data_IF_326164703336
#
_entry.id   IF_326164703336
#
_cell.length_a   1.000
_cell.length_b   1.000
_cell.length_c   1.000
_cell.angle_alpha   90.00
_cell.angle_beta   90.00
_cell.angle_gamma   90.00
#
_symmetry.space_group_name_H-M   'P 1'
#
loop_
_entity.id
_entity.type
_entity.pdbx_description
1 polymer ?
#
# COMPACT_ATOMS: atom_id res chain seq x y z
N UNK A 1 -13.52 16.52 9.56
CA UNK A 1 -13.53 15.14 9.42
C UNK A 1 -12.80 14.00 10.07
N UNK A 2 -13.61 13.40 11.00
CA UNK A 2 -12.83 12.03 11.38
C UNK A 2 -11.82 10.94 10.90
N UNK A 3 -12.39 10.84 9.47
CA UNK A 3 -11.69 9.95 9.09
C UNK A 3 -10.92 10.51 7.79
N UNK A 4 -10.57 11.68 7.70
CA UNK A 4 -9.69 12.53 7.30
C UNK A 4 -8.46 12.56 8.44
N UNK A 5 -9.15 12.50 9.55
CA UNK A 5 -7.69 13.10 10.80
C UNK A 5 -7.59 11.54 11.17
N UNK A 6 -8.28 10.76 10.83
CA UNK A 6 -7.45 9.08 10.92
C UNK A 6 -6.60 8.37 9.79
N UNK A 7 -6.97 9.07 8.76
CA UNK A 7 -6.01 8.98 7.54
C UNK A 7 -4.64 9.54 7.48
N UNK A 8 -4.47 10.90 8.47
CA UNK A 8 -3.23 11.64 8.91
C UNK A 8 -2.67 10.92 10.09
N UNK A 9 -3.27 10.09 10.55
CA UNK A 9 -2.61 9.45 11.68
C UNK A 9 -2.90 10.52 12.97
N UNK A 10 -3.97 10.89 13.42
CA UNK A 10 -3.58 11.85 14.62
C UNK A 10 -5.21 11.25 15.48
N UNK A 11 -5.49 10.31 14.50
CA UNK A 11 -6.74 9.49 16.21
C UNK A 11 -5.73 8.51 17.11
N UNK A 12 -5.41 8.52 18.35
CA UNK A 12 -5.35 8.10 19.00
C UNK A 12 -6.47 6.62 18.96
N UNK A 13 -5.75 5.49 18.86
CA UNK A 13 -7.03 4.23 18.46
C UNK A 13 -5.60 3.10 19.42
N UNK A 14 -6.54 2.33 20.48
CA UNK A 14 -6.10 1.21 21.12
C UNK A 14 -6.38 -0.08 19.85
N UNK A 15 -5.34 -0.38 19.49
CA UNK A 15 -5.35 -1.75 18.89
C UNK A 15 -5.63 -3.29 19.56
N UNK A 16 -7.11 -3.04 19.82
CA UNK A 16 -7.93 -4.10 20.29
C UNK A 16 -9.39 -4.00 19.81
N UNK A 17 -9.58 -5.42 19.88
CA UNK A 17 -11.03 -6.04 19.45
C UNK A 17 -12.08 -6.15 21.06
N UNK A 18 -13.16 -5.24 20.40
CA UNK A 18 -14.04 -5.83 21.66
C UNK A 18 -15.35 -6.76 20.90
N UNK A 19 -15.18 -8.15 21.61
CA UNK A 19 -16.64 -8.56 21.05
C UNK A 19 -17.81 -9.17 21.97
N UNK A 20 -18.84 -8.42 21.80
CA UNK A 20 -20.53 -8.55 22.24
C UNK A 20 -21.35 -9.52 21.62
N UNK A 21 -21.19 -10.77 22.28
CA UNK A 21 -21.83 -12.12 21.30
C UNK A 21 -23.56 -12.20 22.17
N UNK A 22 -24.09 -11.64 21.43
CA UNK A 22 -25.35 -12.04 22.31
C UNK A 22 -25.80 -13.30 21.64
N UNK A 23 -25.77 -13.53 20.92
CA UNK A 23 -25.99 -15.54 20.44
C UNK A 23 -25.12 -16.28 21.11
N UNK A 24 -24.64 -16.04 21.93
CA UNK A 24 -24.22 -17.13 22.80
C UNK A 24 -24.25 -18.38 23.25
N UNK A 25 -25.73 -18.64 23.02
CA UNK A 25 -26.69 -19.94 23.53
C UNK A 25 -26.47 -20.54 22.22
N UNK A 26 -26.33 -19.72 20.49
CA UNK A 26 -26.51 -20.28 19.48
C UNK A 26 -25.52 -21.62 19.25
N UNK A 27 -25.56 -22.43 18.47
CA UNK A 27 -24.63 -23.64 17.96
C UNK A 27 -23.58 -22.53 16.70
N UNK A 28 -24.10 -21.59 16.48
CA UNK A 28 -23.42 -20.95 14.79
C UNK A 28 -21.95 -20.33 15.13
N UNK A 29 -21.42 -19.85 16.55
CA UNK A 29 -20.03 -19.49 16.99
C UNK A 29 -19.52 -18.35 15.96
N UNK A 30 -20.33 -17.22 15.92
CA UNK A 30 -20.56 -15.34 15.76
C UNK A 30 -19.52 -15.09 16.22
N UNK A 31 -19.18 -15.11 17.83
CA UNK A 31 -18.27 -15.07 18.21
C UNK A 31 -16.55 -15.70 18.16
N UNK A 32 -16.67 -16.68 17.56
CA UNK A 32 -15.66 -17.38 17.45
C UNK A 32 -14.85 -16.85 16.12
N UNK A 33 -15.92 -16.59 15.40
CA UNK A 33 -15.43 -16.09 14.02
C UNK A 33 -14.99 -14.77 14.06
N UNK A 34 -15.50 -14.18 14.85
CA UNK A 34 -14.58 -12.51 15.52
C UNK A 34 -13.96 -12.96 16.41
N UNK A 35 -13.48 -13.00 17.08
CA UNK A 35 -11.83 -14.23 17.28
C UNK A 35 -10.55 -14.45 16.39
N UNK A 36 -11.39 -15.16 15.36
CA UNK A 36 -10.44 -15.65 14.26
C UNK A 36 -9.77 -14.51 13.83
N UNK A 37 -10.58 -13.54 13.71
CA UNK A 37 -10.44 -12.27 12.54
C UNK A 37 -9.85 -11.24 13.04
N UNK A 38 -10.46 -11.09 14.60
CA UNK A 38 -9.78 -9.94 15.36
C UNK A 38 -8.34 -10.54 15.70
N UNK A 39 -8.04 -11.56 15.96
CA UNK A 39 -6.86 -12.26 16.58
C UNK A 39 -5.57 -12.12 15.52
N UNK A 40 -5.85 -12.59 14.07
CA UNK A 40 -5.31 -11.88 13.23
C UNK A 40 -4.82 -10.21 12.89
N UNK A 41 -5.44 -9.20 13.61
CA UNK A 41 -5.61 -7.97 13.76
C UNK A 41 -4.50 -7.73 14.61
N UNK A 42 -5.08 -7.64 16.19
CA UNK A 42 -4.86 -7.32 17.50
C UNK A 42 -3.68 -8.20 17.93
N UNK A 43 -3.82 -9.23 17.58
CA UNK A 43 -3.08 -10.21 18.35
C UNK A 43 -4.17 -11.18 19.30
N UNK A 44 -3.71 -12.17 19.66
CA UNK A 44 -4.61 -12.83 21.09
C UNK A 44 -5.16 -12.27 22.55
N UNK A 45 -4.04 -11.44 22.64
CA UNK A 45 -4.17 -10.50 24.14
C UNK A 45 -4.95 -9.52 23.79
N UNK A 46 -4.86 -9.02 22.45
CA UNK A 46 -5.93 -7.70 22.03
C UNK A 46 -7.68 -8.15 21.85
N UNK A 47 -7.64 -9.08 22.09
CA UNK A 47 -9.66 -9.43 22.27
C UNK A 47 -10.13 -9.17 23.68
N UNK A 48 -10.82 -8.38 23.72
CA UNK A 48 -12.22 -8.09 24.80
C UNK A 48 -13.27 -8.92 24.71
N UNK A 49 -13.92 -9.71 25.70
CA UNK A 49 -15.49 -10.20 25.53
C UNK A 49 -16.04 -9.28 26.41
N UNK A 50 -16.54 -8.28 25.98
CA UNK A 50 -17.13 -7.05 27.14
C UNK A 50 -18.63 -6.40 26.23
N UNK A 51 -19.32 -5.83 26.92
CA UNK A 51 -20.35 -5.01 26.15
C UNK A 51 -19.79 -3.78 25.65
N UNK A 52 -19.85 -3.60 23.97
CA UNK A 52 -18.87 -2.59 23.62
C UNK A 52 -19.46 -1.33 23.82
N UNK A 53 -20.56 -0.59 24.22
CA UNK A 53 -20.76 0.68 24.67
C UNK A 53 -20.10 0.98 25.72
N UNK A 54 -20.14 0.21 26.94
CA UNK A 54 -19.02 0.17 28.31
C UNK A 54 -17.74 0.24 28.09
N UNK A 55 -17.19 -0.19 27.29
CA UNK A 55 -15.97 -0.27 26.89
C UNK A 55 -15.41 0.92 26.06
N UNK A 56 -16.00 1.73 25.31
CA UNK A 56 -15.83 2.59 24.18
C UNK A 56 -16.28 4.04 24.69
N UNK A 57 -16.67 4.08 26.05
CA UNK A 57 -16.96 5.38 26.82
C UNK A 57 -15.86 6.34 26.82
N UNK A 58 -14.74 5.47 27.16
CA UNK A 58 -13.85 6.42 27.53
C UNK A 58 -12.51 6.32 26.66
N UNK A 59 -12.41 5.03 25.75
CA UNK A 59 -11.26 4.90 24.75
C UNK A 59 -12.16 4.77 23.74
N UNK A 60 -10.89 4.85 22.95
CA UNK A 60 -10.81 4.50 21.74
C UNK A 60 -10.49 3.41 20.62
N UNK A 61 -11.30 2.38 20.80
CA UNK A 61 -10.97 1.13 20.26
C UNK A 61 -10.80 0.92 19.01
N UNK A 62 -10.14 0.02 18.25
CA UNK A 62 -9.64 -0.21 16.79
C UNK A 62 -11.59 -0.96 16.47
N UNK A 63 -11.47 -2.09 17.32
CA UNK A 63 -12.45 -2.92 16.47
C UNK A 63 -13.83 -3.38 17.38
N UNK A 64 -15.09 -3.51 17.05
CA UNK A 64 -15.52 -4.26 17.73
C UNK A 64 -16.26 -4.90 16.48
N UNK A 65 -17.11 -6.22 17.44
CA UNK A 65 -18.06 -7.38 16.77
C UNK A 65 -19.65 -7.20 17.73
N UNK A 66 -20.46 -6.90 17.33
CA UNK A 66 -21.55 -7.22 18.14
C UNK A 66 -22.72 -7.92 17.05
N UNK A 67 -23.18 -9.20 17.81
CA UNK A 67 -23.92 -9.87 16.92
C UNK A 67 -25.32 -9.85 18.07
N UNK A 68 -26.59 -10.29 17.77
CA UNK A 68 -27.78 -10.66 18.39
C UNK A 68 -28.78 -10.56 17.49
N UNK A 69 -30.10 -11.14 17.92
CA UNK A 69 -31.93 -10.78 17.03
C UNK A 69 -31.45 -9.43 17.19
N UNK A 70 -31.52 -8.90 15.55
CA UNK A 70 -31.82 -7.87 15.18
C UNK A 70 -33.11 -7.58 14.40
N UNK A 71 -33.36 -6.16 14.42
CA UNK A 71 -34.32 -5.22 13.99
C UNK A 71 -33.25 -4.13 12.81
N UNK A 72 -34.35 -3.48 11.72
CA UNK A 72 -33.48 -2.03 10.97
C UNK A 72 -32.84 -1.35 12.10
N UNK A 73 -33.16 -1.32 13.16
CA UNK A 73 -32.36 0.14 13.54
C UNK A 73 -31.54 -0.53 15.28
N UNK A 74 -32.14 -2.04 15.46
CA UNK A 74 -31.55 -2.24 16.92
C UNK A 74 -31.23 -3.60 17.11
N UNK A 75 -30.31 -3.92 17.83
CA UNK A 75 -30.23 -5.82 17.92
C UNK A 75 -30.17 -5.59 19.66
N UNK A 76 -30.50 -6.71 19.66
CA UNK A 76 -30.86 -7.19 21.02
C UNK A 76 -29.25 -7.55 21.73
N UNK A 77 -29.67 -7.11 23.27
CA UNK A 77 -28.52 -7.04 23.86
C UNK A 77 -27.06 -5.40 23.54
N UNK A 78 -27.77 -5.60 22.44
CA UNK A 78 -26.17 -4.31 22.23
C UNK A 78 -26.99 -2.91 22.25
N UNK A 79 -28.17 -2.59 21.24
CA UNK A 79 -28.85 -0.89 21.70
C UNK A 79 -29.44 -1.03 20.10
N UNK A 80 -29.46 0.29 20.28
CA UNK A 80 -29.62 1.06 18.80
C UNK A 80 -29.45 1.96 18.23
N UNK A 81 -29.93 2.42 16.88
CA UNK A 81 -29.01 3.71 16.56
C UNK A 81 -29.17 4.92 17.18
N UNK A 82 -29.93 5.01 18.22
CA UNK A 82 -30.40 6.30 18.85
C UNK A 82 -29.46 6.47 20.00
N UNK A 83 -28.01 4.98 20.68
CA UNK A 83 -27.53 4.88 21.19
C UNK A 83 -26.39 6.01 20.62
N UNK A 84 -25.99 6.02 19.65
CA UNK A 84 -24.74 6.41 19.33
C UNK A 84 -25.16 7.89 19.22
N UNK A 85 -26.06 8.57 19.26
CA UNK A 85 -25.92 10.08 19.51
C UNK A 85 -25.08 10.01 21.28
N UNK A 86 -25.02 9.82 21.67
CA UNK A 86 -24.90 9.86 23.33
C UNK A 86 -23.12 8.92 23.77
N UNK A 87 -23.45 7.45 22.82
CA UNK A 87 -22.13 6.32 23.09
C UNK A 87 -21.62 6.48 21.65
N UNK A 88 -20.08 6.36 22.27
CA UNK A 88 -18.72 5.78 21.16
C UNK A 88 -19.06 4.40 20.16
N UNK A 89 -18.50 4.73 19.21
CA UNK A 89 -18.43 3.60 18.39
C UNK A 89 -17.26 3.10 18.40
N UNK A 90 -17.00 1.90 18.36
CA UNK A 90 -15.80 1.83 17.72
C UNK A 90 -15.05 1.89 16.82
N UNK A 91 -13.42 2.20 15.96
CA UNK A 91 -13.20 2.47 14.78
C UNK A 91 -13.71 1.62 13.56
N UNK A 92 -13.91 0.96 13.45
CA UNK A 92 -14.12 -0.46 12.89
C UNK A 92 -15.47 -1.15 13.57
N UNK A 93 -16.88 -1.37 13.14
CA UNK A 93 -17.52 -2.10 13.88
C UNK A 93 -18.18 -3.28 13.18
N UNK A 94 -18.06 -4.10 13.29
CA UNK A 94 -18.66 -5.64 12.64
C UNK A 94 -20.01 -5.86 13.27
N UNK A 95 -20.72 -6.21 12.67
CA UNK A 95 -22.05 -5.97 13.62
C UNK A 95 -23.62 -6.98 12.14
N UNK A 96 -24.00 -7.96 13.00
CA UNK A 96 -24.49 -9.02 12.28
C UNK A 96 -26.09 -9.71 13.39
N UNK A 97 -26.99 -9.43 12.63
CA UNK A 97 -28.22 -9.11 13.24
C UNK A 97 -29.13 -9.10 11.72
N UNK A 98 -30.32 -9.58 11.73
CA UNK A 98 -31.27 -9.43 10.95
C UNK A 98 -31.18 -8.13 10.32
N UNK A 99 -32.32 -7.84 8.95
CA UNK A 99 -32.13 -6.70 8.64
C UNK A 99 -31.03 -5.66 8.74
N UNK A 100 -30.21 -5.92 9.03
CA UNK A 100 -29.08 -4.74 9.01
C UNK A 100 -28.32 -4.03 7.79
N UNK A 101 -28.78 -4.83 6.76
CA UNK A 101 -28.38 -4.87 5.21
C UNK A 101 -29.32 -4.24 4.39
N UNK A 102 -30.45 -4.30 5.00
CA UNK A 102 -31.74 -3.31 4.60
C UNK A 102 -31.33 -2.42 4.63
N UNK A 103 -30.37 -1.46 3.23
CA UNK A 103 -30.30 0.29 3.35
C UNK A 103 -31.51 1.31 3.54
N UNK A 104 -32.30 0.67 1.98
CA UNK A 104 -33.62 1.75 2.35
C UNK A 104 -34.28 2.11 3.37
N UNK A 105 -34.19 1.46 4.77
CA UNK A 105 -35.24 1.76 5.98
C UNK A 105 -34.25 3.43 6.17
N UNK A 106 -35.45 3.87 6.75
CA UNK A 106 -35.32 4.94 6.91
C UNK A 106 -34.05 5.22 8.63
N UNK A 107 -33.92 4.60 9.23
CA UNK A 107 -33.25 4.42 10.32
C UNK A 107 -32.68 2.87 10.03
N UNK A 108 -31.58 2.89 10.01
CA UNK A 108 -30.43 1.41 10.32
C UNK A 108 -29.53 1.54 11.00
N UNK A 109 -29.35 0.31 11.64
CA UNK A 109 -28.33 -0.03 12.59
C UNK A 109 -26.94 -0.17 12.26
N UNK A 110 -26.42 -0.40 11.12
CA UNK A 110 -25.13 -0.58 10.38
C UNK A 110 -24.77 1.30 9.99
N UNK A 111 -25.47 2.09 9.67
CA UNK A 111 -25.41 3.52 9.20
C UNK A 111 -25.26 4.07 10.64
N UNK A 112 -25.66 3.62 11.77
CA UNK A 112 -26.05 4.27 13.05
C UNK A 112 -24.32 4.35 13.32
N UNK A 113 -23.76 3.50 13.58
CA UNK A 113 -22.16 3.39 14.02
C UNK A 113 -21.87 4.48 13.57
N UNK A 114 -21.91 4.96 11.90
CA UNK A 114 -21.19 5.71 11.26
C UNK A 114 -21.41 7.15 11.72
N UNK A 115 -22.90 7.30 12.20
CA UNK A 115 -23.14 9.10 12.85
C UNK A 115 -22.59 8.93 14.05
N UNK A 116 -21.72 8.48 14.53
CA UNK A 116 -21.10 8.11 15.98
C UNK A 116 -20.18 9.83 15.58
N UNK A 117 -20.35 10.62 17.43
CA UNK A 117 -19.18 11.79 17.06
C UNK A 117 -17.70 11.54 16.67
N UNK A 118 -17.37 10.52 17.36
CA UNK A 118 -15.51 10.33 17.60
C UNK A 118 -15.07 9.27 17.06
N UNK A 119 -15.55 8.29 16.33
CA UNK A 119 -15.20 7.16 15.40
C UNK A 119 -16.51 6.73 14.89
N UNK A 120 -16.32 5.57 14.26
CA UNK A 120 -17.32 4.96 13.51
C UNK A 120 -16.57 5.35 12.15
N UNK A 121 -15.74 4.94 11.72
CA UNK A 121 -15.40 4.71 10.15
C UNK A 121 -15.44 3.76 9.15
N UNK A 122 -16.23 2.50 9.52
CA UNK A 122 -16.40 2.02 8.60
C UNK A 122 -17.71 0.86 9.85
N UNK A 123 -18.39 0.70 8.84
CA UNK A 123 -19.14 -0.41 9.39
C UNK A 123 -19.72 -1.76 8.50
N UNK A 124 -19.53 -2.98 9.13
CA UNK A 124 -19.24 -4.15 8.62
C UNK A 124 -20.81 -4.91 8.67
N UNK A 125 -21.68 -5.75 8.15
CA UNK A 125 -22.64 -6.47 8.19
C UNK A 125 -21.68 -7.52 7.90
N UNK A 126 -21.89 -8.46 9.21
CA UNK A 126 -20.71 -9.71 8.81
C UNK A 126 -21.42 -10.74 10.67
N UNK A 127 -21.25 -12.23 9.83
CA UNK A 127 -21.58 -13.45 10.42
C UNK A 127 -21.98 -14.10 9.51
N UNK A 128 -22.72 -14.44 8.60
CA UNK A 128 -23.14 -15.34 7.58
C UNK A 128 -23.24 -14.36 6.11
N UNK A 129 -22.30 -14.54 5.01
CA UNK A 129 -21.39 -15.62 4.86
C UNK A 129 -20.35 -14.92 6.16
N UNK A 130 -19.42 -15.64 6.33
CA UNK A 130 -18.31 -15.09 7.35
C UNK A 130 -17.13 -13.95 6.76
N UNK A 131 -16.74 -12.84 6.80
CA UNK A 131 -15.82 -12.17 5.92
C UNK A 131 -14.48 -12.64 6.52
N UNK A 132 -13.41 -12.21 5.24
CA UNK A 132 -11.93 -12.95 5.57
C UNK A 132 -11.08 -11.43 5.79
N UNK A 133 -11.47 -10.62 6.88
CA UNK A 133 -10.69 -10.08 7.67
C UNK A 133 -9.36 -10.04 7.61
N UNK A 134 -8.43 -11.16 7.93
CA UNK A 134 -7.36 -11.38 7.98
C UNK A 134 -5.89 -10.45 7.56
N UNK A 135 -6.11 -10.35 6.31
CA UNK A 135 -5.52 -9.20 5.95
C UNK A 135 -5.78 -8.06 6.29
N UNK A 136 -6.34 -7.43 7.14
CA UNK A 136 -6.15 -5.75 7.71
C UNK A 136 -5.19 -5.81 8.38
N UNK A 137 -5.11 -7.52 8.78
CA UNK A 137 -3.58 -7.26 9.42
C UNK A 137 -2.14 -7.33 8.80
N UNK A 138 -1.98 -7.53 7.35
CA UNK A 138 -1.28 -7.05 6.56
C UNK A 138 -1.28 -5.63 5.74
N UNK A 139 -2.04 -5.12 6.44
CA UNK A 139 -2.02 -3.74 5.34
C UNK A 139 -3.34 -3.84 4.08
N UNK A 140 -4.21 -4.49 4.26
CA UNK A 140 -5.21 -4.41 3.03
C UNK A 140 -6.23 -3.52 4.02
N UNK A 141 -7.02 -2.79 2.61
CA UNK A 141 -7.74 -2.11 2.81
C UNK A 141 -9.45 -2.92 2.81
N UNK A 142 -9.95 -1.85 3.56
CA UNK A 142 -11.06 -2.12 4.08
C UNK A 142 -11.96 -2.61 2.91
N UNK A 143 -11.88 -2.26 1.60
CA UNK A 143 -12.90 -2.49 0.06
C UNK A 143 -12.04 -3.91 -0.08
N UNK A 144 -10.88 -3.95 -0.16
CA UNK A 144 -9.84 -5.30 -0.72
C UNK A 144 -10.39 -6.36 0.29
N UNK A 145 -10.79 -6.37 1.42
CA UNK A 145 -11.17 -7.69 2.43
C UNK A 145 -12.63 -7.88 2.12
N UNK A 146 -13.39 -6.66 1.66
CA UNK A 146 -14.74 -6.78 1.16
C UNK A 146 -15.04 -7.41 -0.32
N UNK A 147 -13.93 -6.89 -1.01
CA UNK A 147 -13.80 -7.66 -2.38
C UNK A 147 -13.61 -9.49 -2.40
N UNK A 148 -12.54 -9.46 -1.36
CA UNK A 148 -11.73 -10.96 -1.31
C UNK A 148 -13.33 -11.50 -0.46
N UNK A 149 -14.11 -11.42 0.96
CA UNK A 149 -14.77 -11.86 1.07
C UNK A 149 -16.21 -12.05 0.10
N UNK A 150 -16.19 -11.23 -0.84
CA UNK A 150 -17.43 -11.26 -1.56
C UNK A 150 -17.55 -12.49 -2.58
N UNK A 151 -16.08 -12.64 -2.93
CA UNK A 151 -15.98 -13.47 -4.74
C UNK A 151 -15.44 -14.76 -3.52
N UNK A 152 -15.22 -14.84 -2.19
CA UNK A 152 -14.60 -16.81 -1.75
C UNK A 152 -15.89 -17.53 -1.84
N UNK A 153 -16.84 -17.89 -2.94
CA UNK A 153 -17.85 -19.01 -2.77
C UNK A 153 -17.27 -20.39 -1.97
N UNK A 154 -16.05 -20.07 -1.86
CA UNK A 154 -15.36 -21.76 -1.53
C UNK A 154 -15.66 -21.74 0.47
N UNK A 155 -15.74 -20.56 0.82
CA UNK A 155 -15.44 -20.08 2.29
C UNK A 155 -16.43 -20.49 2.83
N UNK A 156 -17.38 -20.67 2.40
CA UNK A 156 -19.21 -20.44 2.98
C UNK A 156 -20.47 -21.27 2.03
N UNK A 157 -19.77 -22.02 1.49
CA UNK A 157 -20.39 -22.56 -0.10
C UNK A 157 -21.48 -23.41 0.57
N UNK A 158 -21.59 -23.83 1.34
CA UNK A 158 -23.52 -24.54 1.99
C UNK A 158 -24.50 -23.12 1.55
N UNK A 159 -24.49 -22.30 2.48
CA UNK A 159 -26.07 -21.68 2.66
C UNK A 159 -26.02 -19.90 1.83
N UNK A 160 -24.96 -19.59 1.18
CA UNK A 160 -24.94 -18.43 0.21
C UNK A 160 -24.33 -18.19 -0.64
N UNK A 161 -24.93 -19.17 -1.71
CA UNK A 161 -24.05 -19.40 -2.84
C UNK A 161 -23.72 -17.83 -3.97
N UNK A 162 -24.44 -16.85 -3.71
CA UNK A 162 -24.90 -15.71 -4.42
C UNK A 162 -24.04 -14.37 -3.71
N UNK A 163 -23.42 -14.88 -2.32
CA UNK A 163 -22.67 -13.44 -2.12
C UNK A 163 -22.52 -12.20 -1.64
N UNK A 164 -24.16 -12.15 -2.29
CA UNK A 164 -25.11 -10.70 -1.74
C UNK A 164 -25.22 -10.35 -0.34
N UNK A 165 -24.82 -10.97 0.35
CA UNK A 165 -25.20 -10.77 2.27
C UNK A 165 -24.30 -10.25 3.05
N UNK A 166 -22.93 -9.62 1.90
CA UNK A 166 -22.19 -9.11 2.90
C UNK A 166 -22.19 -7.42 2.44
N UNK A 167 -21.98 -6.60 3.46
CA UNK A 167 -22.17 -5.11 2.90
C UNK A 167 -20.70 -4.37 4.02
N UNK A 168 -20.64 -3.48 3.16
CA UNK A 168 -19.39 -2.48 4.05
C UNK A 168 -20.13 -0.87 4.14
N UNK A 169 -20.28 -0.24 4.67
CA UNK A 169 -20.39 0.98 4.64
C UNK A 169 -19.28 1.88 5.32
N UNK A 170 -18.64 3.02 4.68
CA UNK A 170 -17.81 3.80 5.44
C UNK A 170 -16.74 3.94 3.69
N UNK A 171 -15.83 4.53 4.00
CA UNK A 171 -14.85 4.66 2.87
C UNK A 171 -14.19 3.38 2.82
N UNK A 172 -13.75 2.63 1.89
CA UNK A 172 -13.41 1.56 1.35
C UNK A 172 -11.75 1.43 1.26
N UNK A 173 -11.19 2.48 1.42
CA UNK A 173 -9.86 2.79 1.15
C UNK A 173 -9.03 2.98 2.41
N UNK A 174 -9.59 2.57 3.94
CA UNK A 174 -9.75 2.77 5.06
C UNK A 174 -8.32 1.85 5.07
N UNK A 175 -7.15 1.44 5.40
CA UNK A 175 -6.38 0.22 6.26
C UNK A 175 -6.71 0.56 7.69
N UNK A 176 -6.27 -0.91 8.47
CA UNK A 176 -6.39 -0.87 9.96
C UNK A 176 -5.17 -0.08 10.83
N UNK A 177 -4.26 0.04 10.36
CA UNK A 177 -2.76 0.73 10.87
C UNK A 177 -2.84 2.34 9.60
N UNK A 178 -3.28 3.26 10.12
CA UNK A 178 -2.58 4.23 9.33
C UNK A 178 -1.54 5.07 9.93
N UNK A 179 -0.52 5.58 9.53
CA UNK A 179 0.36 6.03 9.83
C UNK A 179 0.84 7.69 9.49
N UNK A 180 1.05 9.08 10.39
CA UNK A 180 1.09 9.99 9.93
C UNK A 180 1.84 10.46 8.60
N UNK A 181 1.56 10.89 7.59
CA UNK A 181 2.23 11.31 6.20
C UNK A 181 3.46 12.46 6.67
N UNK A 182 4.42 12.35 5.96
CA UNK A 182 5.21 13.86 6.02
C UNK A 182 4.37 15.13 5.39
N UNK A 183 5.28 16.14 6.08
CA UNK A 183 4.27 17.40 5.65
C UNK A 183 5.14 18.51 4.74
N UNK A 184 4.63 19.38 4.39
CA UNK A 184 5.26 20.50 3.92
C UNK A 184 6.57 19.88 2.99
N UNK A 185 5.82 19.65 1.59
CA UNK A 185 6.51 19.21 0.52
C UNK A 185 6.96 20.30 0.24
N UNK A 186 8.44 20.41 -0.15
CA UNK A 186 9.10 21.90 -1.10
C UNK A 186 9.92 21.34 -2.18
N UNK A 187 9.62 21.84 -3.78
CA UNK A 187 10.30 21.01 -4.63
C UNK A 187 10.74 22.58 -5.26
N UNK A 188 12.21 22.67 -5.81
CA UNK A 188 12.93 23.35 -5.99
C UNK A 188 14.32 23.12 -7.40
N UNK A 189 13.96 24.32 -8.57
CA UNK A 189 15.03 23.65 -9.55
C UNK A 189 15.96 23.77 -9.35
N UNK A 190 17.33 23.60 -10.17
CA UNK A 190 18.44 24.09 -10.10
C UNK A 190 18.53 25.29 -11.49
N UNK A 191 19.56 26.07 -11.35
CA UNK A 191 19.28 26.89 -12.60
C UNK A 191 19.17 26.42 -13.92
N UNK A 192 19.38 25.89 -14.12
CA UNK A 192 19.87 24.63 -15.87
C UNK A 192 17.83 24.28 -15.75
N UNK A 193 17.48 24.47 -14.50
CA UNK A 193 16.03 23.63 -14.55
C UNK A 193 16.03 22.11 -14.89
N UNK A 194 17.00 21.18 -14.82
CA UNK A 194 17.05 19.89 -14.91
C UNK A 194 16.85 19.21 -14.44
N UNK A 195 17.17 19.61 -12.69
CA UNK A 195 17.18 18.44 -11.79
C UNK A 195 15.80 19.13 -10.91
N UNK A 196 15.67 18.41 -9.89
CA UNK A 196 14.45 18.80 -8.58
C UNK A 196 15.07 18.13 -7.61
N UNK A 197 15.27 19.57 -6.61
CA UNK A 197 15.51 19.30 -5.19
C UNK A 197 13.89 19.28 -4.57
N UNK A 198 13.96 17.48 -3.96
CA UNK A 198 12.01 17.71 -3.17
C UNK A 198 12.91 17.71 -1.32
N UNK A 199 12.31 18.41 -0.79
CA UNK A 199 12.43 18.30 0.62
C UNK A 199 11.08 18.39 1.33
N UNK A 200 10.61 17.72 2.78
CA UNK A 200 9.69 17.42 3.47
C UNK A 200 10.01 17.62 5.04
N UNK A 201 9.09 18.01 5.79
CA UNK A 201 9.55 17.70 7.11
C UNK A 201 8.54 16.58 7.41
N UNK A 202 9.63 16.01 8.21
CA UNK A 202 9.40 14.51 8.71
C UNK A 202 7.86 13.64 9.34
N UNK A 203 7.66 12.82 9.56
CA UNK A 203 6.34 12.24 9.87
C UNK A 203 6.68 12.79 10.87
N UNK A 204 5.34 12.25 11.70
CA UNK A 204 5.33 12.67 13.13
C UNK A 204 4.96 11.44 14.12
N UNK A 205 4.69 10.08 13.24
CA UNK A 205 4.91 8.43 13.60
C UNK A 205 6.02 8.14 14.26
N UNK A 206 6.05 7.39 14.84
CA UNK A 206 6.80 6.83 15.66
C UNK A 206 7.67 5.46 14.99
N UNK A 207 8.67 5.11 14.80
CA UNK A 207 9.86 4.31 13.95
C UNK A 207 9.73 4.44 12.63
N UNK A 208 9.61 5.29 12.09
CA UNK A 208 9.21 5.56 10.37
C UNK A 208 10.82 5.08 10.62
N UNK A 209 11.02 3.98 9.70
CA UNK A 209 12.53 3.26 9.05
C UNK A 209 12.79 4.35 7.09
N UNK A 210 12.03 5.49 6.76
CA UNK A 210 12.47 5.94 5.81
C UNK A 210 11.27 6.23 5.11
N UNK A 211 11.17 6.90 3.72
CA UNK A 211 10.41 7.46 3.02
C UNK A 211 10.64 6.30 1.37
N UNK A 212 9.37 6.02 1.09
CA UNK A 212 9.01 6.43 -0.48
C UNK A 212 9.22 7.91 -1.33
N UNK A 213 9.34 8.03 -1.78
CA UNK A 213 9.53 9.21 -3.51
C UNK A 213 8.85 8.95 -4.64
N UNK A 214 7.44 9.36 -5.34
CA UNK A 214 7.10 8.50 -6.63
C UNK A 214 7.33 9.90 -7.25
N UNK A 215 6.62 9.58 -8.78
CA UNK A 215 6.73 10.48 -9.58
C UNK A 215 5.62 10.94 -10.92
N UNK A 216 5.07 11.36 -11.16
CA UNK A 216 4.20 11.08 -12.56
C UNK A 216 4.12 12.66 -13.16
N UNK A 217 3.96 12.24 -14.32
CA UNK A 217 3.35 13.44 -15.43
C UNK A 217 1.72 13.60 -15.45
N UNK A 218 0.97 12.78 -14.81
CA UNK A 218 -0.62 13.28 -14.36
C UNK A 218 -0.94 13.58 -12.92
N UNK A 219 -1.96 14.88 -13.46
CA UNK A 219 -1.88 15.18 -12.17
C UNK A 219 -3.09 14.68 -11.58
N UNK A 220 -3.92 13.65 -12.34
CA UNK A 220 -4.96 12.82 -11.15
C UNK A 220 -4.17 11.44 -10.76
N UNK A 221 -2.77 11.20 -10.48
CA UNK A 221 -2.02 10.27 -10.17
C UNK A 221 -1.50 9.38 -11.00
N UNK A 222 -1.61 8.08 -10.89
CA UNK A 222 -0.73 6.65 -11.98
C UNK A 222 0.55 7.25 -11.37
N UNK A 223 0.75 7.28 -10.53
CA UNK A 223 2.06 6.87 -9.64
C UNK A 223 2.61 5.25 -9.48
N UNK A 224 3.72 4.98 -10.33
CA UNK A 224 4.18 3.41 -10.59
C UNK A 224 5.30 3.73 -9.54
N UNK A 225 6.27 2.93 -9.78
CA UNK A 225 6.92 2.60 -8.42
C UNK A 225 7.72 3.56 -8.00
N UNK A 226 8.41 3.88 -6.90
CA UNK A 226 9.28 4.76 -6.00
C UNK A 226 10.53 5.24 -7.26
N UNK A 227 10.88 6.17 -7.49
CA UNK A 227 12.04 6.53 -8.33
C UNK A 227 13.47 6.29 -7.18
N UNK A 228 13.37 6.24 -6.04
CA UNK A 228 14.27 6.20 -4.66
C UNK A 228 14.25 4.18 -5.24
N UNK A 229 15.35 3.41 -4.97
CA UNK A 229 15.88 2.16 -5.20
C UNK A 229 15.62 1.67 -3.67
N UNK A 230 16.36 2.35 -2.65
CA UNK A 230 16.01 2.31 -1.38
C UNK A 230 15.78 3.28 -0.18
N UNK A 231 15.31 2.86 0.86
CA UNK A 231 14.46 3.67 1.52
C UNK A 231 15.15 5.57 1.82
N UNK A 232 14.54 6.47 1.58
CA UNK A 232 15.00 7.57 1.99
C UNK A 232 15.03 7.78 3.99
N UNK A 233 16.49 7.51 3.83
CA UNK A 233 16.25 7.86 5.63
C UNK A 233 16.19 9.30 6.15
N UNK A 234 16.85 10.38 4.93
CA UNK A 234 16.40 12.04 5.14
C UNK A 234 15.31 12.51 4.73
N UNK A 235 15.24 13.49 4.82
CA UNK A 235 14.15 14.76 4.84
C UNK A 235 14.14 15.21 3.17
N UNK A 236 14.96 14.80 2.42
CA UNK A 236 15.24 15.37 0.99
C UNK A 236 15.67 14.00 0.11
N UNK A 237 15.65 14.72 -1.28
CA UNK A 237 15.94 14.01 -2.44
C UNK A 237 16.14 14.75 -3.39
N UNK A 238 17.14 14.61 -4.56
CA UNK A 238 17.38 15.08 -6.08
C UNK A 238 17.03 14.02 -7.04
N UNK A 239 16.02 14.66 -7.93
CA UNK A 239 15.66 13.95 -8.50
C UNK A 239 16.77 14.51 -9.66
N UNK A 240 17.89 13.90 -10.31
CA UNK A 240 18.39 13.98 -10.89
C UNK A 240 18.30 14.03 -12.39
N UNK A 241 16.88 13.36 -12.81
CA UNK A 241 15.86 12.93 -14.08
C UNK A 241 14.60 13.44 -14.30
N UNK A 242 14.55 14.48 -13.78
CA UNK A 242 13.02 14.75 -14.11
C UNK A 242 12.24 14.52 -15.75
N UNK A 243 10.64 14.50 -15.98
CA UNK A 243 10.51 14.26 -16.93
C UNK A 243 10.66 15.79 -17.63
N UNK A 244 10.35 16.55 -18.83
CA UNK A 244 10.16 17.73 -19.49
C UNK A 244 9.20 17.84 -18.71
N UNK A 245 8.88 19.33 -18.95
CA UNK A 245 7.46 20.01 -18.13
C UNK A 245 6.96 19.91 -17.05
N UNK A 246 5.99 19.35 -16.44
CA UNK A 246 5.45 19.40 -15.29
C UNK A 246 5.82 18.38 -14.75
N UNK A 247 6.40 17.94 -13.66
CA UNK A 247 6.18 16.74 -12.45
C UNK A 247 5.36 16.75 -11.59
N UNK A 248 4.96 15.60 -11.37
CA UNK A 248 3.99 15.89 -9.46
C UNK A 248 4.51 14.36 -8.83
N UNK A 249 4.66 15.22 -7.87
CA UNK A 249 5.93 14.67 -6.66
C UNK A 249 4.98 14.05 -5.49
N UNK A 250 5.14 12.86 -5.19
CA UNK A 250 4.38 11.98 -3.86
C UNK A 250 5.45 11.35 -2.82
N UNK A 251 5.24 11.78 -1.76
CA UNK A 251 6.22 11.00 -0.92
C UNK A 251 5.47 10.49 0.40
N UNK A 252 6.12 9.31 0.75
CA UNK A 252 5.29 8.66 1.62
C UNK A 252 6.19 8.25 2.77
N UNK A 253 5.78 8.21 3.83
CA UNK A 253 6.44 7.54 5.09
C UNK A 253 6.15 6.10 4.92
N UNK A 254 7.28 5.20 5.50
CA UNK A 254 7.22 3.54 5.13
C UNK A 254 7.84 3.76 7.38
N UNK A 255 7.23 2.64 7.96
CA UNK A 255 7.68 1.74 9.16
C UNK A 255 7.39 0.44 9.11
N UNK A 256 7.70 -0.45 9.57
CA UNK A 256 7.50 -1.54 9.48
C UNK A 256 6.28 -1.62 10.59
N UNK A 257 5.17 -2.78 10.37
CA UNK A 257 4.00 -2.38 11.35
C UNK A 257 3.68 -4.12 11.85
N UNK A 258 3.94 -4.40 12.96
CA UNK A 258 3.70 -5.75 13.70
C UNK A 258 2.41 -6.16 13.95
N UNK A 259 1.58 -7.45 13.34
CA UNK A 259 0.28 -7.45 13.89
C UNK A 259 0.15 -9.30 14.38
N UNK A 260 -1.01 -9.77 14.58
CA UNK A 260 -1.77 -11.21 14.68
C UNK A 260 -0.80 -12.15 13.44
N UNK A 261 -1.35 -11.34 12.14
CA UNK A 261 -0.59 -12.18 10.93
C UNK A 261 0.90 -11.81 10.66
N UNK A 262 1.89 -10.86 11.27
CA UNK A 262 3.11 -10.96 11.14
C UNK A 262 3.34 -9.46 10.88
N UNK A 263 4.21 -8.94 9.94
CA UNK A 263 4.98 -8.18 9.97
C UNK A 263 5.00 -7.20 8.50
N UNK A 264 4.87 -6.16 8.27
CA UNK A 264 4.65 -5.95 6.79
C UNK A 264 5.30 -4.11 6.76
N UNK A 265 5.61 -3.70 5.42
CA UNK A 265 6.00 -2.40 5.38
C UNK A 265 4.42 -1.71 5.24
N UNK A 266 4.23 -1.29 6.09
CA UNK A 266 3.05 0.08 5.99
C UNK A 266 3.53 1.20 5.57
N UNK A 267 2.73 2.09 5.15
CA UNK A 267 2.77 3.69 4.06
C UNK A 267 2.20 4.42 4.33
N UNK A 268 2.35 5.64 4.68
CA UNK A 268 1.66 6.95 4.95
C UNK A 268 0.69 6.80 3.64
N UNK A 269 -0.29 7.77 3.46
CA UNK A 269 -0.68 8.09 2.77
C UNK A 269 -0.11 9.54 2.36
N UNK A 270 0.15 9.55 1.25
CA UNK A 270 1.17 10.62 0.11
C UNK A 270 0.34 12.04 0.78
N UNK A 271 1.96 12.69 0.31
CA UNK A 271 1.78 14.20 0.21
C UNK A 271 2.31 14.52 -1.00
N UNK A 272 1.65 15.00 -2.12
CA UNK A 272 1.76 15.56 -2.86
C UNK A 272 2.09 16.99 -3.28
N UNK A 273 2.75 17.23 -4.25
CA UNK A 273 2.74 18.79 -4.96
C UNK A 273 3.46 18.60 -6.21
N UNK A 274 3.41 19.10 -7.18
CA UNK A 274 4.05 19.85 -8.53
C UNK A 274 5.13 20.72 -8.78
N UNK A 275 5.91 20.87 -9.52
CA UNK A 275 6.18 21.62 -10.49
C UNK A 275 7.00 21.80 -11.85
N UNK A 276 7.00 22.79 -12.27
CA UNK A 276 6.42 22.89 -14.01
C UNK A 276 8.06 23.70 -14.52
N UNK A 277 7.60 23.50 -15.64
CA UNK A 277 9.06 24.39 -16.69
C UNK A 277 10.33 23.62 -16.12
N UNK A 278 10.36 22.25 -16.44
CA UNK A 278 11.48 21.60 -16.50
C UNK A 278 11.86 20.95 -17.75
N UNK A 279 13.45 21.57 -17.86
CA UNK A 279 13.67 21.07 -19.45
C UNK A 279 14.31 20.01 -18.96
N UNK A 280 14.33 19.37 -20.15
CA UNK A 280 15.15 17.77 -20.51
C UNK A 280 16.66 18.17 -20.16
N UNK A 281 17.00 17.09 -19.89
CA UNK A 281 18.70 17.29 -19.49
C UNK A 281 18.79 17.20 -20.52
N UNK A 282 19.71 18.04 -21.50
CA UNK A 282 20.88 18.21 -22.38
C UNK A 282 21.75 17.20 -21.74
N UNK A 283 21.75 16.07 -21.83
CA UNK A 283 22.93 15.07 -22.09
C UNK A 283 23.15 15.17 -23.42
N UNK A 284 24.52 16.02 -23.27
CA UNK A 284 25.52 15.59 -24.35
C UNK A 284 25.68 14.59 -24.88
N UNK A 285 24.70 13.46 -25.09
CA UNK A 285 24.72 12.35 -25.27
C UNK A 285 25.34 12.60 -26.79
N UNK A 286 26.25 12.64 -27.28
CA UNK A 286 26.71 12.28 -28.67
C UNK A 286 25.68 11.00 -28.83
N UNK A 287 24.82 10.98 -29.67
CA UNK A 287 23.68 10.08 -30.46
C UNK A 287 24.87 8.84 -30.43
N UNK A 288 25.41 8.17 -30.23
CA UNK A 288 26.07 7.00 -30.47
C UNK A 288 25.52 6.63 -31.79
N UNK A 289 26.02 7.09 -32.96
CA UNK A 289 25.56 6.08 -34.15
C UNK A 289 25.65 4.78 -34.49
N UNK A 290 24.59 4.56 -34.10
CA UNK A 290 24.09 2.73 -34.06
C UNK A 290 25.29 1.88 -34.93
N UNK A 291 25.51 2.80 -36.09
CA UNK A 291 26.24 2.19 -37.16
C UNK A 291 27.27 2.02 -37.09
N UNK A 292 27.99 2.96 -35.82
CA UNK A 292 29.87 2.71 -35.59
C UNK A 292 29.63 1.72 -34.34
N UNK A 293 28.90 0.64 -33.73
CA UNK A 293 29.18 -0.05 -32.75
C UNK A 293 28.71 -1.55 -33.28
N UNK A 294 29.30 -2.28 -33.32
CA UNK A 294 28.77 -3.61 -33.63
C UNK A 294 29.75 -4.89 -32.25
N UNK A 295 28.65 -5.22 -31.78
CA UNK A 295 28.82 -5.96 -31.08
C UNK A 295 28.33 -7.78 -31.63
N UNK A 296 29.46 -8.67 -31.13
CA UNK A 296 29.38 -10.04 -31.71
C UNK A 296 29.93 -10.87 -30.76
N UNK A 297 29.63 -12.26 -30.65
CA UNK A 297 28.63 -12.39 -31.57
C UNK A 297 27.28 -12.62 -30.43
N UNK A 298 26.20 -12.94 -30.58
CA UNK A 298 24.79 -12.49 -29.96
C UNK A 298 24.33 -14.01 -29.33
N UNK A 299 25.06 -14.90 -29.87
CA UNK A 299 25.33 -16.60 -28.97
C UNK A 299 26.55 -16.44 -28.53
N UNK A 300 27.05 -16.65 -27.65
CA UNK A 300 28.12 -16.31 -26.94
C UNK A 300 28.08 -17.55 -25.88
N UNK A 301 29.19 -18.49 -26.07
CA UNK A 301 29.88 -19.26 -25.10
C UNK A 301 30.64 -18.17 -24.28
N UNK A 302 31.75 -17.82 -24.64
CA UNK A 302 33.09 -16.92 -23.84
C UNK A 302 33.41 -15.85 -23.77
N UNK A 303 33.23 -15.11 -24.90
CA UNK A 303 33.75 -14.16 -25.37
C UNK A 303 32.62 -13.16 -26.22
N UNK A 304 32.42 -12.04 -26.04
CA UNK A 304 31.80 -11.04 -26.83
C UNK A 304 32.59 -9.72 -27.21
N UNK A 305 32.83 -9.61 -28.09
CA UNK A 305 33.45 -8.71 -28.99
C UNK A 305 32.63 -7.51 -29.04
N UNK A 306 33.39 -6.00 -28.89
CA UNK A 306 32.88 -4.74 -29.34
C UNK A 306 34.11 -4.06 -30.18
N UNK A 307 33.41 -3.62 -31.30
CA UNK A 307 34.25 -2.81 -32.22
C UNK A 307 33.18 -1.67 -31.99
N UNK A 308 33.90 -0.74 -32.16
CA UNK A 308 33.57 1.14 -32.03
C UNK A 308 34.37 1.50 -33.28
N UNK A 309 33.83 2.50 -34.11
CA UNK A 309 34.76 3.49 -35.08
C UNK A 309 35.66 4.57 -34.23
N UNK A 310 35.48 5.01 -33.00
CA UNK A 310 35.86 5.74 -32.59
C UNK A 310 36.62 5.52 -30.93
N UNK A 311 37.92 6.36 -30.54
CA UNK A 311 38.83 5.61 -29.64
C UNK A 311 38.36 6.25 -28.38
N UNK A 312 36.95 6.14 -28.43
CA UNK A 312 36.62 7.37 -26.92
C UNK A 312 36.05 5.87 -25.81
N UNK A 313 37.21 6.27 -25.10
CA UNK A 313 36.67 5.26 -23.40
C UNK A 313 34.73 5.53 -22.93
N UNK A 314 34.74 4.37 -22.69
CA UNK A 314 33.49 3.77 -23.12
C UNK A 314 33.36 2.88 -21.57
N UNK A 315 32.15 2.81 -20.48
CA UNK A 315 32.14 2.01 -19.43
C UNK A 315 30.73 1.34 -20.04
N UNK A 316 31.07 -0.07 -19.97
CA UNK A 316 29.87 -0.94 -20.40
C UNK A 316 29.58 -1.84 -18.57
N UNK A 317 28.41 -2.34 -18.87
CA UNK A 317 27.75 -2.97 -17.86
C UNK A 317 27.24 -4.18 -18.55
N UNK A 318 27.46 -5.54 -18.16
CA UNK A 318 26.46 -6.72 -18.68
C UNK A 318 25.60 -6.65 -17.24
N UNK A 319 24.39 -6.95 -17.98
CA UNK A 319 23.26 -7.13 -16.97
C UNK A 319 22.14 -8.06 -17.41
N UNK A 320 21.77 -9.42 -16.51
CA UNK A 320 20.65 -10.09 -16.15
C UNK A 320 19.19 -9.88 -16.93
N UNK A 321 18.78 -10.67 -16.91
CA UNK A 321 17.16 -10.60 -17.35
C UNK A 321 16.57 -9.43 -16.49
N UNK A 322 16.34 -9.30 -15.09
CA UNK A 322 16.70 -8.81 -14.32
C UNK A 322 16.83 -7.28 -13.83
N UNK A 323 17.79 -7.08 -14.92
CA UNK A 323 18.16 -6.01 -15.37
C UNK A 323 19.74 -5.17 -13.59
N UNK A 324 20.07 -6.41 -13.23
CA UNK A 324 21.36 -6.02 -12.37
C UNK A 324 22.47 -6.36 -13.08
N UNK A 325 23.03 -5.81 -12.46
CA UNK A 325 24.78 -5.85 -13.27
C UNK A 325 25.36 -6.85 -12.21
N UNK A 326 25.49 -7.27 -13.78
CA UNK A 326 26.91 -8.90 -13.39
C UNK A 326 28.17 -8.50 -13.39
N UNK A 327 28.40 -7.84 -14.76
CA UNK A 327 29.82 -8.07 -15.16
C UNK A 327 30.20 -6.13 -15.55
N UNK A 328 30.79 -5.27 -14.62
CA UNK A 328 31.28 -4.14 -14.79
C UNK A 328 32.58 -3.67 -16.40
N UNK A 329 32.64 -3.33 -16.66
CA UNK A 329 34.15 -2.25 -17.14
C UNK A 329 34.38 -1.28 -18.52
N UNK A 330 35.60 -1.41 -18.78
CA UNK A 330 35.99 0.15 -20.12
C UNK A 330 36.21 -0.26 -20.64
N UNK A 331 35.50 0.50 -22.11
CA UNK A 331 36.13 -0.13 -24.10
C UNK A 331 37.24 0.89 -24.06
N UNK A 332 38.42 0.67 -23.99
CA UNK A 332 39.49 1.07 -24.29
C UNK A 332 40.26 1.68 -25.74
N UNK A 333 39.69 0.17 -26.20
CA UNK A 333 40.20 0.39 -27.52
C UNK A 333 38.85 0.26 -28.50
N UNK A 334 39.83 0.58 -30.00
CA UNK A 334 38.30 0.41 -31.07
C UNK A 334 37.61 -1.17 -31.32
N UNK A 335 38.72 -2.19 -30.37
CA UNK A 335 38.29 -3.38 -30.33
C UNK A 335 38.41 -4.17 -29.15
N UNK A 336 37.14 -4.49 -28.17
CA UNK A 336 37.49 -5.26 -27.24
C UNK A 336 37.21 -5.99 -27.15
N UNK A 337 37.70 -7.21 -26.21
CA UNK A 337 36.93 -8.73 -26.08
C UNK A 337 36.43 -9.12 -24.23
N UNK A 338 35.76 -9.04 -24.29
CA UNK A 338 34.65 -8.81 -22.57
C UNK A 338 34.72 -10.35 -22.70
N UNK A 339 35.40 -11.02 -21.37
CA UNK A 339 35.37 -12.45 -21.16
C UNK A 339 33.70 -12.78 -20.56
N UNK A 340 33.10 -13.84 -20.72
CA UNK A 340 31.58 -13.82 -20.37
C UNK A 340 31.50 -15.37 -19.44
N UNK A 341 32.81 -15.83 -19.89
CA UNK A 341 32.83 -17.62 -19.67
C UNK A 341 32.24 -17.85 -18.14
N UNK A 342 32.31 -16.79 -16.77
CA UNK A 342 31.65 -17.11 -15.50
C UNK A 342 30.51 -16.78 -15.35
N UNK A 343 29.26 -16.15 -16.31
CA UNK A 343 28.24 -16.58 -16.81
C UNK A 343 27.55 -17.88 -16.93
N UNK A 344 26.11 -18.10 -16.12
CA UNK A 344 25.22 -18.86 -16.77
C UNK A 344 24.74 -19.46 -17.96
N UNK A 345 24.52 -19.82 -18.21
CA UNK A 345 23.63 -20.15 -19.73
C UNK A 345 22.29 -19.24 -19.38
N UNK A 346 21.71 -18.29 -20.24
CA UNK A 346 20.85 -17.18 -19.88
C UNK A 346 20.79 -15.99 -20.88
N UNK A 347 19.90 -15.09 -20.58
CA UNK A 347 19.69 -13.90 -21.60
C UNK A 347 20.54 -12.76 -20.51
N UNK A 348 21.44 -12.35 -21.38
CA UNK A 348 22.00 -10.74 -20.90
C UNK A 348 21.92 -9.96 -21.83
N UNK A 349 21.85 -8.58 -21.44
CA UNK A 349 21.89 -7.37 -21.87
C UNK A 349 23.47 -6.62 -21.63
N UNK A 350 24.70 -6.49 -22.60
CA UNK A 350 25.78 -5.21 -22.49
C UNK A 350 24.97 -3.81 -22.78
N UNK A 351 25.33 -3.36 -21.86
CA UNK A 351 24.70 -2.07 -21.94
C UNK A 351 26.17 -1.06 -22.10
N UNK A 352 26.14 -0.27 -22.86
CA UNK A 352 26.74 1.02 -23.32
C UNK A 352 26.17 2.09 -23.32
N UNK A 353 26.71 3.34 -22.79
CA UNK A 353 26.39 4.76 -22.67
C UNK A 353 25.25 5.20 -23.95
N UNK A 354 24.28 5.11 -23.69
CA UNK A 354 23.26 5.30 -25.18
C UNK A 354 22.78 4.07 -26.21
N UNK A 355 23.32 2.68 -25.65
CA UNK A 355 23.67 1.19 -26.42
C UNK A 355 23.09 0.28 -25.52
N UNK A 356 22.01 -0.74 -25.89
CA UNK A 356 22.03 -1.83 -25.89
C UNK A 356 22.21 -2.64 -26.37
N UNK A 357 22.80 -3.99 -26.51
CA UNK A 357 22.51 -4.92 -27.25
C UNK A 357 22.24 -6.59 -26.41
N UNK A 358 21.34 -7.37 -27.06
CA UNK A 358 20.49 -8.39 -26.30
C UNK A 358 21.66 -9.69 -26.52
N UNK A 359 22.40 -10.15 -25.77
CA UNK A 359 23.03 -11.84 -26.49
C UNK A 359 22.53 -12.60 -25.45
N UNK A 360 22.58 -14.26 -25.67
CA UNK A 360 22.02 -15.31 -25.12
C UNK A 360 23.58 -16.13 -24.68
N UNK A 361 24.04 -16.78 -23.45
CA UNK A 361 25.00 -17.67 -22.95
C UNK A 361 24.62 -18.79 -23.02
N UNK A 362 25.15 -19.69 -23.46
CA UNK A 362 24.99 -20.77 -23.86
C UNK A 362 26.29 -22.06 -23.67
#
# INVERSE_FOLDING_TARGET
NKIHAYKLGQVNIINQGIIEDNFSTMAEGFGAGAVRDFSAICGKDGIIFDDVFTQTKDRNYALSYTCGAGWYYSCNGFGATINFNTKNAAAFNHLFGSYFGDFDSENNLLRGSLASSKLGFASMWSGRPKWLTHSLGLGNTYGEVTKLSQNSINYDAGYYQNGTHMALMGDPSLRHHMISPPTNLVLETNTDKNKVTIKWTASTATDVIGYHLYRSQNPNGGYGNPINVSLIEGISYIDSQPYEGTNHYLVKAVKITETGSGSYMNMSIGLADSISGIKKSQSNISIIDRSKIKIYPTLVQNIIHVEQKNTQKSSYSIQNSLGMNIIEGEILSQKESINVQQLESGVYFLMLKGFSQKFIKY
#
